data_IF_107153362539
#
_entry.id   IF_107153362539
#
_cell.length_a   1.000
_cell.length_b   1.000
_cell.length_c   1.000
_cell.angle_alpha   90.00
_cell.angle_beta   90.00
_cell.angle_gamma   90.00
#
_symmetry.space_group_name_H-M   'P 1'
#
loop_
_entity.id
_entity.type
_entity.pdbx_description
1 polymer ?
#
# COMPACT_ATOMS: atom_id res chain seq x y z
N UNK A 1 -77.85 34.04 42.52
CA UNK A 1 -76.63 32.64 43.79
C UNK A 1 -76.45 32.29 42.58
N UNK A 2 -75.53 32.71 41.95
CA UNK A 2 -73.97 32.06 41.30
C UNK A 2 -74.02 30.44 41.67
N UNK A 3 -73.27 30.29 39.88
CA UNK A 3 -73.01 29.13 39.91
C UNK A 3 -71.84 29.43 38.73
N UNK A 4 -70.95 29.81 38.79
CA UNK A 4 -69.36 30.44 38.44
C UNK A 4 -68.49 29.54 38.60
N UNK A 5 -68.32 28.29 38.24
CA UNK A 5 -67.04 27.72 38.62
C UNK A 5 -66.37 26.35 37.56
N UNK A 6 -66.55 26.44 36.43
CA UNK A 6 -66.38 26.11 35.07
C UNK A 6 -64.75 25.39 34.84
N UNK A 7 -63.77 25.03 35.53
CA UNK A 7 -62.82 24.07 35.67
C UNK A 7 -62.43 24.45 34.27
N UNK A 8 -61.25 24.90 33.87
CA UNK A 8 -59.95 24.83 32.90
C UNK A 8 -59.15 23.52 32.81
N UNK A 9 -59.90 22.50 32.66
CA UNK A 9 -58.79 21.36 32.59
C UNK A 9 -57.75 21.47 31.57
N UNK A 10 -56.43 22.22 32.39
CA UNK A 10 -55.54 21.75 31.65
C UNK A 10 -55.34 20.33 30.53
N UNK A 11 -55.79 20.21 29.79
CA UNK A 11 -55.48 18.95 28.62
C UNK A 11 -54.07 19.31 28.51
N UNK A 12 -53.33 19.10 28.91
CA UNK A 12 -51.49 18.61 28.30
C UNK A 12 -52.15 17.60 27.51
N UNK A 13 -51.97 17.46 26.30
CA UNK A 13 -51.59 16.49 25.05
C UNK A 13 -50.02 16.29 25.53
N UNK A 14 -50.61 14.64 25.44
CA UNK A 14 -49.58 13.95 25.22
C UNK A 14 -48.18 13.63 24.17
N UNK A 15 -47.41 14.35 24.14
CA UNK A 15 -46.41 14.09 22.60
C UNK A 15 -46.29 13.84 21.79
N UNK A 16 -46.21 12.41 22.33
CA UNK A 16 -46.93 11.28 21.48
C UNK A 16 -48.08 11.37 20.52
N UNK A 17 -49.36 11.92 21.37
CA UNK A 17 -50.57 12.02 20.80
C UNK A 17 -50.13 13.27 19.67
N UNK A 18 -49.59 14.22 19.85
CA UNK A 18 -49.25 15.40 19.25
C UNK A 18 -48.30 14.86 17.37
N UNK A 19 -47.54 13.94 17.89
CA UNK A 19 -46.90 13.48 16.75
C UNK A 19 -48.00 12.47 15.77
N UNK A 20 -48.62 11.38 16.40
CA UNK A 20 -49.32 11.25 15.54
C UNK A 20 -50.40 11.26 14.48
N UNK A 21 -50.53 12.40 15.36
CA UNK A 21 -51.65 13.33 14.85
C UNK A 21 -51.56 14.25 13.84
N UNK A 22 -50.07 14.55 13.94
CA UNK A 22 -49.38 15.19 12.03
C UNK A 22 -48.44 14.39 11.60
N UNK A 23 -48.30 13.20 11.51
CA UNK A 23 -48.65 11.84 10.87
C UNK A 23 -49.65 11.77 10.17
N UNK A 24 -50.76 11.27 11.09
CA UNK A 24 -51.86 10.94 10.24
C UNK A 24 -52.41 12.45 9.33
N UNK A 25 -52.27 13.46 9.71
CA UNK A 25 -53.18 14.89 8.97
C UNK A 25 -51.47 15.94 8.73
N UNK A 26 -50.48 15.08 7.59
CA UNK A 26 -49.60 16.02 6.96
C UNK A 26 -49.70 17.44 6.37
N UNK A 27 -51.38 17.97 6.03
CA UNK A 27 -51.23 18.77 5.37
C UNK A 27 -52.28 19.90 6.52
N UNK A 28 -51.95 19.54 7.67
CA UNK A 28 -52.43 19.68 9.04
C UNK A 28 -51.77 21.85 8.97
N UNK A 29 -50.33 21.59 9.33
CA UNK A 29 -49.56 22.62 9.33
C UNK A 29 -49.26 23.13 7.85
N UNK A 30 -49.26 22.99 6.79
CA UNK A 30 -49.07 23.58 5.41
C UNK A 30 -50.63 23.98 5.68
N UNK A 31 -51.76 23.41 5.54
CA UNK A 31 -53.05 24.40 5.50
C UNK A 31 -53.27 25.50 6.14
N UNK A 32 -52.61 25.69 7.53
CA UNK A 32 -53.32 26.67 8.46
C UNK A 32 -51.47 27.57 8.33
N UNK A 33 -51.43 28.69 7.66
CA UNK A 33 -50.15 29.42 7.79
C UNK A 33 -50.35 30.38 9.24
N UNK A 34 -51.50 30.89 9.77
CA UNK A 34 -51.61 31.40 10.98
C UNK A 34 -50.47 30.33 12.38
N UNK A 35 -51.32 29.53 12.09
CA UNK A 35 -50.92 28.16 13.46
C UNK A 35 -49.39 28.17 13.13
N UNK A 36 -48.75 28.28 11.86
CA UNK A 36 -47.31 28.43 11.48
C UNK A 36 -46.72 29.42 12.38
N UNK A 37 -46.90 30.47 11.88
CA UNK A 37 -47.04 31.81 12.22
C UNK A 37 -46.95 31.75 14.20
N UNK A 38 -47.79 31.20 14.67
CA UNK A 38 -47.89 31.63 16.37
C UNK A 38 -47.15 30.41 16.84
N UNK A 39 -46.87 29.22 16.41
CA UNK A 39 -45.80 28.37 16.74
C UNK A 39 -44.24 28.76 16.48
N UNK A 40 -44.25 29.85 15.66
CA UNK A 40 -42.90 30.58 15.35
C UNK A 40 -42.27 29.70 14.33
N UNK A 41 -42.95 29.04 13.79
CA UNK A 41 -42.57 27.70 12.48
C UNK A 41 -42.63 28.36 11.22
N UNK A 42 -43.45 29.72 10.97
CA UNK A 42 -43.21 30.31 9.72
C UNK A 42 -41.86 30.79 9.18
N UNK A 43 -41.18 30.41 8.54
CA UNK A 43 -39.94 30.93 7.99
C UNK A 43 -40.32 32.83 7.58
N UNK A 44 -39.73 33.74 8.34
CA UNK A 44 -39.93 34.82 8.04
C UNK A 44 -39.74 35.02 6.44
N UNK A 45 -40.39 35.46 5.66
CA UNK A 45 -40.27 35.42 4.14
C UNK A 45 -39.24 36.36 3.61
N UNK A 46 -38.16 36.54 4.37
CA UNK A 46 -36.93 37.25 4.00
C UNK A 46 -35.72 36.49 3.78
N UNK A 47 -35.49 35.22 4.54
CA UNK A 47 -34.36 35.04 5.36
C UNK A 47 -34.25 33.20 5.61
N UNK A 48 -35.31 32.70 5.60
CA UNK A 48 -34.61 31.46 5.85
C UNK A 48 -35.73 29.70 5.30
N UNK A 49 -35.95 29.97 4.08
CA UNK A 49 -35.96 28.85 3.45
C UNK A 49 -34.50 28.22 3.60
N UNK A 50 -34.31 27.39 4.28
CA UNK A 50 -33.51 25.78 4.19
C UNK A 50 -33.39 25.24 2.89
N UNK A 51 -32.72 25.94 1.56
CA UNK A 51 -33.28 24.86 0.83
C UNK A 51 -31.78 23.55 1.20
N UNK A 52 -32.17 22.37 1.30
CA UNK A 52 -31.71 21.38 1.42
C UNK A 52 -30.77 20.62 0.03
N UNK A 53 -31.15 21.27 -1.08
CA UNK A 53 -30.53 21.43 -2.11
C UNK A 53 -29.03 21.30 -2.59
N UNK A 54 -28.65 22.54 -2.28
CA UNK A 54 -27.35 22.58 -2.22
C UNK A 54 -26.25 22.04 -1.19
N UNK A 55 -26.89 21.96 -0.12
CA UNK A 55 -25.95 20.79 1.03
C UNK A 55 -26.48 19.51 0.25
N UNK A 56 -27.35 18.58 0.28
CA UNK A 56 -27.53 17.61 -0.64
C UNK A 56 -26.64 16.95 -1.87
N UNK A 57 -26.53 18.31 -2.58
CA UNK A 57 -25.59 18.17 -3.98
C UNK A 57 -24.28 18.19 -3.50
N UNK A 58 -23.90 19.07 -2.55
CA UNK A 58 -22.64 19.25 -1.87
C UNK A 58 -22.32 17.95 -1.25
N UNK A 59 -22.77 17.50 -0.66
CA UNK A 59 -22.10 16.00 -0.35
C UNK A 59 -22.44 14.54 -1.21
N UNK A 60 -23.18 15.06 -2.25
CA UNK A 60 -23.20 13.91 -3.26
C UNK A 60 -21.63 14.29 -4.37
N UNK A 61 -21.78 15.83 -4.17
CA UNK A 61 -20.48 15.90 -5.26
C UNK A 61 -19.12 15.54 -4.54
N UNK A 62 -18.90 15.64 -3.25
CA UNK A 62 -18.06 15.17 -2.31
C UNK A 62 -17.80 14.00 -1.98
N UNK A 63 -18.62 12.94 -1.90
CA UNK A 63 -18.52 11.65 -1.83
C UNK A 63 -18.14 11.27 -3.72
N UNK A 64 -18.62 11.81 -4.56
CA UNK A 64 -18.50 11.42 -5.82
C UNK A 64 -16.67 11.79 -6.15
N UNK A 65 -16.44 13.08 -5.57
CA UNK A 65 -15.11 13.69 -5.85
C UNK A 65 -13.87 12.28 -4.65
N UNK A 66 -14.25 11.87 -3.75
CA UNK A 66 -13.49 10.57 -2.56
C UNK A 66 -13.65 9.81 -4.11
N UNK A 67 -15.03 8.98 -4.42
CA UNK A 67 -14.53 8.46 -5.15
C UNK A 67 -13.75 7.75 -6.46
N UNK A 68 -13.84 9.06 -7.07
CA UNK A 68 -12.90 9.14 -7.85
C UNK A 68 -11.43 9.06 -7.62
N UNK A 69 -11.51 9.95 -6.82
CA UNK A 69 -9.38 9.96 -6.23
C UNK A 69 -9.05 8.62 -5.84
N UNK A 70 -9.79 7.64 -5.32
CA UNK A 70 -9.65 6.74 -4.62
C UNK A 70 -9.40 5.81 -6.10
N UNK A 71 -10.09 5.63 -7.10
CA UNK A 71 -10.66 4.97 -8.30
C UNK A 71 -8.98 5.40 -8.81
N UNK A 72 -8.67 6.40 -9.24
CA UNK A 72 -7.57 7.21 -9.67
C UNK A 72 -6.21 6.60 -9.13
N UNK A 73 -6.30 6.51 -8.17
CA UNK A 73 -5.07 5.75 -7.05
C UNK A 73 -5.28 4.49 -7.25
N UNK A 74 -6.17 3.35 -7.55
CA UNK A 74 -6.47 1.93 -7.52
C UNK A 74 -5.82 1.89 -8.92
N UNK A 75 -5.92 2.76 -9.99
CA UNK A 75 -5.64 2.60 -11.48
C UNK A 75 -4.35 2.99 -11.59
N UNK A 76 -4.02 3.47 -10.76
CA UNK A 76 -2.69 3.96 -11.09
C UNK A 76 -1.44 2.87 -10.13
N UNK A 77 -2.17 2.18 -9.01
CA UNK A 77 -1.05 1.51 -8.27
C UNK A 77 -1.14 -0.21 -9.23
N UNK A 78 -2.20 0.12 -9.61
CA UNK A 78 -2.53 -1.52 -11.03
C UNK A 78 -1.81 -1.41 -12.46
N UNK A 79 -1.56 -0.06 -12.74
CA UNK A 79 -0.57 0.39 -13.60
C UNK A 79 1.26 -0.04 -13.53
N UNK A 80 1.29 0.91 -12.19
CA UNK A 80 2.38 0.64 -11.73
C UNK A 80 3.33 -1.09 -11.40
N UNK A 81 1.87 -2.06 -10.89
CA UNK A 81 1.90 -3.06 -10.91
C UNK A 81 2.43 -4.09 -12.33
N UNK A 82 1.73 -3.61 -12.40
CA UNK A 82 1.32 -3.87 -14.45
C UNK A 82 2.77 -3.98 -14.99
N UNK A 83 3.11 -2.80 -15.14
CA UNK A 83 4.75 -2.28 -15.43
C UNK A 83 6.16 -2.81 -14.72
N UNK A 84 5.76 -3.03 -13.25
CA UNK A 84 6.76 -3.89 -12.49
C UNK A 84 6.76 -5.49 -12.78
N UNK A 85 5.75 -5.92 -13.17
CA UNK A 85 6.08 -7.21 -13.65
C UNK A 85 6.47 -8.07 -15.31
N UNK A 86 5.60 -6.53 -15.79
CA UNK A 86 6.49 -6.58 -16.95
C UNK A 86 7.86 -6.78 -17.35
N UNK A 87 8.65 -5.57 -16.45
CA UNK A 87 9.99 -5.32 -16.16
C UNK A 87 10.67 -6.96 -15.80
N UNK A 88 9.75 -7.39 -14.63
CA UNK A 88 10.46 -9.06 -13.81
C UNK A 88 10.59 -9.68 -15.41
N UNK A 89 9.07 -10.07 -15.73
CA UNK A 89 9.54 -11.05 -16.78
C UNK A 89 10.41 -10.90 -17.79
N UNK A 90 10.97 -9.57 -18.37
CA UNK A 90 11.50 -9.31 -19.11
C UNK A 90 13.15 -9.97 -18.11
N UNK A 91 13.50 -9.09 -17.04
CA UNK A 91 14.52 -9.51 -16.59
C UNK A 91 14.73 -10.94 -16.23
N UNK A 92 13.98 -11.46 -16.25
CA UNK A 92 13.57 -13.83 -16.45
C UNK A 92 14.49 -13.67 -17.22
N UNK A 93 14.40 -13.49 -18.31
CA UNK A 93 14.76 -13.53 -20.11
C UNK A 93 16.33 -13.62 -20.08
N UNK A 94 16.79 -12.20 -19.62
CA UNK A 94 18.03 -11.80 -19.67
C UNK A 94 18.76 -12.67 -18.69
N UNK A 95 18.14 -12.97 -17.06
CA UNK A 95 18.94 -14.07 -16.26
C UNK A 95 19.09 -15.28 -16.98
N UNK A 96 18.32 -16.05 -17.86
CA UNK A 96 18.57 -17.06 -18.35
C UNK A 96 19.17 -17.53 -19.41
N UNK A 97 19.66 -16.04 -20.02
CA UNK A 97 20.84 -16.06 -21.13
C UNK A 97 21.99 -15.97 -20.17
N UNK A 98 22.41 -15.85 -19.00
CA UNK A 98 23.67 -16.21 -18.51
C UNK A 98 24.43 -17.26 -18.83
N UNK A 99 25.56 -17.10 -19.10
CA UNK A 99 26.52 -18.26 -19.80
C UNK A 99 27.55 -19.01 -18.56
N UNK A 100 27.52 -18.38 -17.56
CA UNK A 100 28.32 -18.56 -15.94
C UNK A 100 27.70 -17.46 -15.27
N UNK A 101 28.35 -18.27 -13.95
CA UNK A 101 28.41 -17.61 -12.91
C UNK A 101 28.69 -16.00 -12.67
N UNK A 102 29.84 -15.86 -13.44
CA UNK A 102 30.50 -14.18 -13.46
C UNK A 102 29.56 -13.25 -14.24
N UNK A 103 28.93 -14.02 -15.43
CA UNK A 103 28.19 -13.64 -16.17
C UNK A 103 26.76 -13.49 -15.81
N UNK A 104 26.45 -13.80 -15.10
CA UNK A 104 25.02 -14.01 -14.39
C UNK A 104 24.80 -13.21 -12.84
N UNK A 105 25.91 -13.17 -12.06
CA UNK A 105 26.20 -11.67 -11.39
C UNK A 105 26.09 -10.61 -11.81
N UNK A 106 26.78 -10.00 -13.04
CA UNK A 106 26.89 -9.09 -14.03
C UNK A 106 25.90 -8.89 -14.47
N UNK A 107 24.81 -9.63 -15.07
CA UNK A 107 23.50 -9.70 -15.62
C UNK A 107 22.37 -8.86 -14.58
N UNK A 108 22.88 -8.99 -13.17
CA UNK A 108 22.32 -9.14 -12.04
C UNK A 108 22.47 -7.98 -11.79
N UNK A 109 23.54 -7.23 -11.78
CA UNK A 109 23.63 -5.41 -11.70
C UNK A 109 23.36 -5.03 -12.47
N UNK A 110 23.91 -5.30 -14.12
CA UNK A 110 23.25 -4.72 -14.89
C UNK A 110 21.12 -4.34 -15.11
N UNK A 111 20.79 -5.36 -14.88
CA UNK A 111 19.26 -5.27 -14.53
C UNK A 111 18.76 -4.52 -13.47
N UNK A 112 19.60 -4.73 -12.47
CA UNK A 112 19.44 -3.51 -11.08
C UNK A 112 19.00 -1.76 -12.30
N UNK A 113 20.33 -1.30 -12.77
CA UNK A 113 20.69 -0.31 -13.28
C UNK A 113 20.06 0.19 -14.09
N UNK A 114 19.81 -0.63 -15.27
CA UNK A 114 18.76 -0.26 -16.57
C UNK A 114 17.76 -1.07 -16.81
N UNK A 115 17.35 -1.89 -15.80
CA UNK A 115 16.14 -2.19 -16.25
C UNK A 115 15.09 -1.76 -14.96
N UNK A 116 15.44 -1.53 -13.80
CA UNK A 116 14.82 -1.14 -12.32
C UNK A 116 14.95 -0.14 -12.02
N UNK A 117 16.29 0.73 -12.47
CA UNK A 117 16.99 2.34 -12.33
C UNK A 117 17.21 2.07 -10.77
N UNK A 118 17.91 1.03 -10.26
CA UNK A 118 18.39 0.86 -8.89
C UNK A 118 19.41 1.37 -9.31
N UNK A 119 20.30 1.42 -7.60
CA UNK A 119 21.75 1.67 -7.51
C UNK A 119 22.54 0.34 -8.05
N UNK A 120 22.45 -0.47 -7.33
CA UNK A 120 23.20 -1.99 -7.46
C UNK A 120 22.90 -3.44 -7.25
N UNK A 121 22.83 -4.25 -8.12
CA UNK A 121 22.37 -5.24 -8.12
C UNK A 121 23.38 -6.61 -7.65
N UNK A 122 23.82 -7.57 -6.89
CA UNK A 122 24.30 -8.06 -5.89
C UNK A 122 24.33 -9.56 -5.80
N UNK A 123 24.77 -10.70 -6.13
CA UNK A 123 24.71 -11.76 -5.84
C UNK A 123 25.67 -12.43 -4.29
N UNK A 124 25.31 -12.90 -3.48
CA UNK A 124 26.53 -13.50 -2.42
C UNK A 124 26.34 -14.34 -2.32
N UNK A 125 27.52 -15.06 -1.57
CA UNK A 125 27.33 -16.84 -0.88
C UNK A 125 27.86 -16.72 -0.22
N UNK A 126 27.46 -17.49 1.50
CA UNK A 126 28.39 -17.88 2.59
C UNK A 126 29.25 -18.59 2.40
N UNK A 127 30.32 -19.02 3.14
CA UNK A 127 30.90 -19.66 3.51
C UNK A 127 32.43 -19.48 3.01
N UNK A 128 33.57 -20.75 3.67
CA UNK A 128 34.82 -20.69 3.45
C UNK A 128 35.22 -20.95 2.22
N UNK A 129 34.03 -21.59 1.32
CA UNK A 129 34.59 -22.53 0.19
C UNK A 129 34.36 -21.58 -1.11
N UNK A 130 34.91 -21.75 -2.12
CA UNK A 130 35.49 -21.25 -3.39
C UNK A 130 33.78 -20.66 -3.79
N UNK A 131 33.92 -19.22 -4.11
CA UNK A 131 32.88 -18.29 -4.50
C UNK A 131 32.76 -18.28 -5.91
N UNK A 132 31.87 -18.12 -6.95
CA UNK A 132 32.05 -18.18 -8.18
C UNK A 132 32.90 -16.33 -8.27
N UNK A 133 33.25 -16.36 -9.64
CA UNK A 133 33.60 -15.01 -10.03
C UNK A 133 32.27 -13.81 -9.45
N UNK A 134 32.74 -12.73 -9.57
CA UNK A 134 31.71 -11.53 -9.23
C UNK A 134 30.80 -11.90 -8.29
N UNK A 135 30.82 -12.60 -7.62
CA UNK A 135 29.54 -13.11 -6.26
C UNK A 135 30.70 -12.10 -5.12
N UNK A 136 29.65 -12.21 -4.14
CA UNK A 136 29.84 -11.27 -2.67
C UNK A 136 30.13 -12.08 -1.72
N UNK A 137 31.20 -12.82 -1.18
CA UNK A 137 31.94 -13.42 -0.42
C UNK A 137 31.30 -13.50 1.50
N UNK A 138 30.01 -14.10 2.04
CA UNK A 138 29.97 -13.59 3.07
C UNK A 138 30.14 -15.16 4.26
N UNK A 139 30.96 -14.67 5.29
CA UNK A 139 31.32 -15.28 6.51
C UNK A 139 30.48 -16.18 6.83
N UNK A 140 30.70 -17.31 7.71
CA UNK A 140 29.77 -18.41 7.88
C UNK A 140 28.86 -17.22 9.08
N UNK A 141 26.92 -17.47 9.04
CA UNK A 141 26.30 -17.01 9.62
C UNK A 141 26.13 -15.17 9.28
N UNK A 142 27.07 -14.95 8.18
CA UNK A 142 26.48 -13.56 7.38
C UNK A 142 25.34 -13.15 6.77
N UNK A 143 24.59 -14.16 6.34
CA UNK A 143 23.29 -14.19 6.01
C UNK A 143 22.53 -13.45 7.16
N UNK A 144 22.02 -14.72 8.45
CA UNK A 144 21.39 -14.07 9.66
C UNK A 144 21.96 -13.02 9.83
N UNK A 145 23.11 -12.27 9.79
CA UNK A 145 23.49 -11.31 10.42
C UNK A 145 22.74 -9.95 9.58
N UNK A 146 22.88 -10.39 8.04
CA UNK A 146 22.21 -9.51 7.31
C UNK A 146 20.76 -9.20 7.16
N UNK A 147 20.10 -10.05 6.67
CA UNK A 147 18.47 -10.79 6.47
C UNK A 147 17.94 -10.95 8.08
N UNK A 148 18.44 -11.26 9.14
CA UNK A 148 17.65 -11.82 10.44
C UNK A 148 17.70 -13.45 10.49
N UNK A 149 17.67 -14.09 11.39
CA UNK A 149 17.53 -15.64 11.70
C UNK A 149 16.38 -15.67 11.47
N UNK A 150 16.07 -16.82 10.09
CA UNK A 150 14.73 -17.02 10.28
C UNK A 150 14.64 -16.39 8.67
N UNK A 151 14.40 -15.09 8.83
CA UNK A 151 13.53 -14.79 7.73
C UNK A 151 14.30 -14.91 6.60
N UNK A 152 13.50 -15.05 5.81
CA UNK A 152 13.41 -15.01 4.13
C UNK A 152 13.96 -13.87 3.17
N UNK A 153 13.20 -12.83 3.73
CA UNK A 153 13.53 -11.43 2.79
C UNK A 153 13.53 -10.19 3.43
N UNK A 154 14.39 -9.37 3.63
CA UNK A 154 14.19 -7.99 4.37
C UNK A 154 14.16 -7.03 3.53
N UNK A 155 13.10 -5.86 3.63
CA UNK A 155 13.24 -4.74 2.57
C UNK A 155 13.10 -3.25 3.83
N UNK A 156 13.69 -2.35 2.88
CA UNK A 156 13.95 -1.36 3.47
C UNK A 156 15.43 -1.04 3.65
N UNK A 157 15.89 0.01 4.99
CA UNK A 157 17.07 0.42 5.19
C UNK A 157 17.84 -0.91 6.33
N UNK A 158 19.16 -1.22 5.82
CA UNK A 158 19.57 -2.25 6.94
C UNK A 158 21.21 -1.64 6.43
N UNK A 159 21.44 -1.71 7.72
CA UNK A 159 23.24 -0.63 8.01
C UNK A 159 24.06 -2.28 7.69
N UNK A 160 23.73 -3.24 8.43
CA UNK A 160 24.66 -4.48 8.37
C UNK A 160 24.92 -4.85 7.30
N UNK A 161 23.81 -4.62 6.34
CA UNK A 161 23.94 -5.29 4.64
C UNK A 161 24.58 -4.20 3.85
N UNK A 162 25.12 -2.95 4.27
CA UNK A 162 25.90 -2.30 3.13
C UNK A 162 27.18 -2.39 2.56
N UNK A 163 27.76 -3.28 3.55
CA UNK A 163 29.07 -4.09 2.64
C UNK A 163 28.88 -4.98 1.50
N UNK A 164 27.60 -5.69 1.19
CA UNK A 164 27.20 -6.23 0.03
C UNK A 164 27.40 -5.47 -0.99
N UNK A 165 27.00 -4.31 -0.97
CA UNK A 165 27.28 -2.78 -2.25
C UNK A 165 29.09 -2.56 -2.53
N UNK A 166 29.58 -3.26 -1.21
CA UNK A 166 31.25 -2.18 -1.74
C UNK A 166 31.23 -0.81 -1.44
N UNK A 167 32.05 -0.83 -2.84
CA UNK A 167 31.69 1.22 -3.46
C UNK A 167 30.74 1.93 -3.13
N UNK A 168 30.06 0.70 -3.77
CA UNK A 168 28.23 1.70 -3.61
C UNK A 168 27.58 1.68 -2.61
N UNK A 169 28.57 0.99 -1.77
CA UNK A 169 27.64 1.47 -0.20
C UNK A 169 27.27 2.84 0.20
N UNK A 170 28.00 3.88 0.43
CA UNK A 170 27.53 5.14 0.91
C UNK A 170 26.65 5.85 0.43
N UNK A 171 26.16 5.58 -1.11
CA UNK A 171 24.66 5.98 -1.58
C UNK A 171 23.90 5.48 -1.66
N UNK A 172 23.72 3.75 -0.73
CA UNK A 172 22.68 3.17 -0.37
C UNK A 172 21.69 3.51 0.18
N UNK A 173 20.34 4.01 -0.10
CA UNK A 173 19.40 4.36 0.98
C UNK A 173 18.34 3.72 1.44
N UNK A 174 17.68 2.80 0.36
CA UNK A 174 17.22 1.36 1.01
C UNK A 174 17.59 0.13 0.36
N UNK A 175 17.14 -0.79 0.38
CA UNK A 175 17.60 -2.55 -0.10
C UNK A 175 16.07 -3.32 0.11
N UNK A 176 16.42 -3.94 -1.16
CA UNK A 176 15.89 -5.54 -0.90
C UNK A 176 16.74 -6.56 -1.06
N UNK A 177 16.58 -7.41 0.15
CA UNK A 177 17.36 -8.91 0.05
C UNK A 177 16.44 -9.75 0.27
N UNK A 178 16.85 -10.73 -0.66
CA UNK A 178 16.18 -12.46 -0.42
C UNK A 178 17.49 -13.20 -0.32
N UNK A 179 16.80 -14.40 0.76
CA UNK A 179 18.05 -15.38 0.64
C UNK A 179 17.92 -16.19 -0.25
N UNK A 180 19.11 -17.10 -0.39
CA UNK A 180 18.73 -18.46 -1.58
C UNK A 180 19.31 -19.80 -0.96
N UNK A 181 19.35 -20.39 -1.35
CA UNK A 181 19.44 -21.88 -1.36
C UNK A 181 19.64 -22.44 -2.90
N UNK A 182 20.68 -23.00 -3.11
CA UNK A 182 21.95 -22.81 -4.54
C UNK A 182 22.25 -24.62 -4.12
N UNK A 183 22.43 -25.37 -5.15
CA UNK A 183 22.94 -25.85 -5.20
C UNK A 183 22.65 -27.35 -4.22
N UNK A 184 23.12 -28.68 -4.37
CA UNK A 184 22.99 -29.76 -3.18
C UNK A 184 24.62 -30.21 -3.08
N UNK A 185 25.05 -30.39 -1.55
CA UNK A 185 23.81 -29.47 -0.73
C UNK A 185 23.96 -28.16 -0.94
N UNK A 186 22.87 -27.73 -0.20
CA UNK A 186 22.43 -26.41 -0.05
C UNK A 186 23.22 -25.39 0.21
N UNK A 187 24.05 -24.66 -0.35
CA UNK A 187 25.21 -23.27 0.52
C UNK A 187 23.96 -22.14 -0.01
N UNK A 188 23.59 -21.59 1.39
CA UNK A 188 23.63 -20.44 1.38
C UNK A 188 23.90 -19.11 0.32
N UNK A 189 22.58 -18.32 0.06
CA UNK A 189 23.00 -16.95 -0.22
C UNK A 189 22.51 -16.08 -0.39
N UNK A 190 22.42 -15.19 -0.87
CA UNK A 190 21.60 -14.11 -1.57
C UNK A 190 21.38 -13.69 -2.41
N UNK A 191 20.40 -12.71 -3.17
CA UNK A 191 20.10 -11.61 -4.07
C UNK A 191 19.87 -9.84 -3.02
N UNK A 192 20.09 -9.45 -3.47
CA UNK A 192 20.71 -7.80 -3.11
C UNK A 192 20.56 -6.98 -4.24
N UNK A 193 19.19 -5.86 -3.93
CA UNK A 193 19.37 -5.08 -4.86
C UNK A 193 19.25 -3.79 -3.95
N UNK A 194 19.65 -2.41 -4.12
CA UNK A 194 20.12 -1.78 -3.40
C UNK A 194 19.50 -0.24 -4.24
N UNK A 195 19.29 0.76 -3.79
CA UNK A 195 18.57 1.95 -4.54
C UNK A 195 19.32 3.51 -3.70
N UNK A 196 19.52 4.27 -3.84
CA UNK A 196 19.65 5.82 -3.63
C UNK A 196 18.36 6.40 -3.62
N UNK A 197 17.32 5.94 -3.86
CA UNK A 197 15.91 6.38 -3.03
C UNK A 197 15.41 5.61 -1.68
N UNK A 198 15.18 6.18 -0.87
CA UNK A 198 14.52 5.75 0.63
C UNK A 198 13.70 5.18 0.39
N UNK A 199 12.52 5.38 -0.28
CA UNK A 199 10.99 4.94 -0.96
C UNK A 199 11.10 3.70 -1.83
N UNK A 200 12.32 3.23 -1.87
CA UNK A 200 12.30 2.32 -3.50
C UNK A 200 12.19 1.07 -2.65
N UNK A 201 12.58 0.93 -1.66
CA UNK A 201 11.99 -0.10 -1.01
C UNK A 201 11.28 -0.10 0.70
N UNK A 202 10.30 -0.02 1.04
CA UNK A 202 10.31 -0.15 2.12
C UNK A 202 9.52 -1.10 2.94
N UNK A 203 9.96 -1.00 4.68
CA UNK A 203 8.77 -2.07 5.62
C UNK A 203 8.00 -3.12 5.19
N UNK A 204 6.78 -2.01 4.25
CA UNK A 204 6.12 -2.50 4.00
C UNK A 204 5.19 -3.08 2.35
N UNK A 205 6.60 -3.16 1.94
CA UNK A 205 6.53 -3.44 0.03
C UNK A 205 6.56 -5.11 0.63
N UNK A 206 5.70 -5.53 -0.56
CA UNK A 206 5.64 -7.41 -0.18
C UNK A 206 6.72 -7.44 -1.76
N UNK A 207 7.78 -8.25 -0.92
CA UNK A 207 9.00 -9.50 -1.66
C UNK A 207 8.81 -9.93 -2.51
N UNK A 208 7.78 -10.67 -3.20
CA UNK A 208 7.57 -11.58 -3.94
C UNK A 208 8.39 -10.90 -5.57
N UNK A 209 8.24 -9.77 -5.95
CA UNK A 209 9.06 -9.98 -7.04
C UNK A 209 10.31 -10.42 -7.50
N UNK A 210 10.99 -9.72 -5.96
CA UNK A 210 12.70 -9.96 -5.94
C UNK A 210 12.59 -11.69 -5.30
N UNK A 211 11.82 -11.92 -4.85
CA UNK A 211 11.69 -13.83 -4.52
C UNK A 211 12.06 -13.95 -5.70
N UNK A 212 10.88 -14.22 -6.61
CA UNK A 212 10.60 -14.69 -7.57
C UNK A 212 12.19 -14.73 -8.18
N UNK A 213 12.63 -13.37 -8.61
CA UNK A 213 14.10 -13.41 -9.25
C UNK A 213 15.03 -13.85 -8.45
N UNK A 214 14.69 -13.79 -7.12
CA UNK A 214 15.92 -14.66 -6.45
C UNK A 214 15.93 -16.43 -7.00
N UNK A 215 15.06 -17.20 -6.97
CA UNK A 215 14.37 -18.31 -7.64
C UNK A 215 14.94 -18.01 -8.74
N UNK A 216 15.12 -17.27 -9.70
CA UNK A 216 15.46 -17.66 -11.08
C UNK A 216 16.84 -17.35 -11.27
N UNK A 217 17.48 -16.72 -10.15
CA UNK A 217 19.35 -16.99 -9.62
C UNK A 217 19.74 -18.10 -9.73
N UNK A 218 18.51 -18.61 -8.70
CA UNK A 218 18.82 -19.95 -7.86
C UNK A 218 19.07 -21.27 -8.80
N UNK A 219 18.14 -21.02 -9.83
CA UNK A 219 17.71 -22.31 -10.65
C UNK A 219 18.88 -22.05 -12.13
N UNK A 220 19.14 -20.36 -12.27
CA UNK A 220 20.38 -20.23 -13.00
C UNK A 220 21.72 -20.53 -13.09
N UNK A 221 21.74 -20.57 -11.49
CA UNK A 221 23.25 -20.88 -10.88
C UNK A 221 23.51 -22.14 -10.84
N UNK A 222 22.84 -22.87 -10.81
CA UNK A 222 22.66 -24.20 -10.52
C UNK A 222 23.09 -25.02 -11.78
N UNK A 223 22.76 -24.29 -13.31
CA UNK A 223 23.25 -24.68 -13.95
C UNK A 223 25.05 -25.44 -14.45
N UNK A 224 25.53 -24.95 -13.75
CA UNK A 224 27.03 -24.56 -13.39
C UNK A 224 27.79 -25.03 -12.50
N UNK A 225 28.19 -26.34 -12.50
CA UNK A 225 29.07 -27.02 -10.71
C UNK A 225 30.05 -25.92 -10.65
N UNK A 226 30.19 -25.52 -9.02
CA UNK A 226 31.20 -24.92 -8.90
C UNK A 226 32.14 -26.47 -8.05
N UNK A 227 33.25 -25.97 -9.12
CA UNK A 227 34.10 -26.51 -9.16
C UNK A 227 35.88 -26.40 -8.20
#
# INVERSE_FOLDING_TARGET
MDLVGAVARDQRLEPDTVRQFLAENRSFLRDDPALLADLGLRPDAANNVIDFGPAALARVHEAHKRESRARETLEATAQANFAAQAQTHGAVVDLLDARNHADLARRVDELAQIRFGLHAGVVALEGPERTPAGWRILPPGGIDQVVGHQRVSLMGFQPTALGLFGERAPHIRSMAIVRMAIWEPARNGLLAFGSTDPEAFTADMGAELVAFLARVVERTAERWPIL
#
